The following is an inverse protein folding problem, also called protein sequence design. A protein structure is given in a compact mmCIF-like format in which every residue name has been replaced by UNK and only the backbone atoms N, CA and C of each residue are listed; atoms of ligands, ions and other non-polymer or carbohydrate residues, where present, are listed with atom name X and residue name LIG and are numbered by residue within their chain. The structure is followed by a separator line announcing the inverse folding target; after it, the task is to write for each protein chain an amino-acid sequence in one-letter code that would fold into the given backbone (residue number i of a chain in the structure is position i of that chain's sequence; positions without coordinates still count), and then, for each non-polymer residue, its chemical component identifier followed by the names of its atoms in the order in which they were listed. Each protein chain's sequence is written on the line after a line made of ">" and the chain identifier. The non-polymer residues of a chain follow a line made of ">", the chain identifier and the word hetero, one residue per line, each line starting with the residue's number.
data_IF_856305289872
#
_entry.id   IF_856305289872
#
_cell.length_a   1.000
_cell.length_b   1.000
_cell.length_c   1.000
_cell.angle_alpha   90.00
_cell.angle_beta   90.00
_cell.angle_gamma   90.00
#
_symmetry.space_group_name_H-M   'P 1'
#
loop_
_entity.id
_entity.type
_entity.pdbx_description
1 polymer ?
#
# COMPACT_ATOMS: atom_id res chain seq x y z
N UNK A 1 -10.79 18.55 33.52
CA UNK A 1 -11.73 18.27 32.51
C UNK A 1 -10.73 17.38 31.35
N UNK A 2 -10.97 15.72 31.48
CA UNK A 2 -10.86 14.66 31.73
C UNK A 2 -11.33 14.40 30.53
N UNK A 3 -12.75 14.50 29.33
CA UNK A 3 -13.02 14.03 28.89
C UNK A 3 -12.48 14.92 27.44
N UNK A 4 -12.22 16.13 27.07
CA UNK A 4 -11.75 17.10 26.20
C UNK A 4 -10.69 16.42 25.86
N UNK A 5 -9.97 15.78 26.60
CA UNK A 5 -8.56 15.21 26.41
C UNK A 5 -9.03 13.85 25.82
N UNK A 6 -9.82 13.30 25.89
CA UNK A 6 -10.07 11.74 25.48
C UNK A 6 -10.66 12.08 23.89
N UNK A 7 -11.92 12.45 24.05
CA UNK A 7 -11.89 13.55 22.65
C UNK A 7 -11.23 14.15 21.62
N UNK A 8 -10.14 14.33 22.01
CA UNK A 8 -8.75 14.77 21.47
C UNK A 8 -8.05 13.71 21.04
N UNK A 9 -7.69 12.76 22.34
CA UNK A 9 -6.75 12.12 21.67
C UNK A 9 -8.00 10.69 20.44
N UNK A 10 -9.41 10.88 20.69
CA UNK A 10 -9.79 9.61 19.70
C UNK A 10 -9.51 10.45 18.75
N UNK A 11 -10.06 11.60 18.31
CA UNK A 11 -9.88 12.56 17.19
C UNK A 11 -8.84 12.33 16.59
N UNK A 12 -7.68 12.44 17.20
CA UNK A 12 -6.19 12.15 16.51
C UNK A 12 -5.81 10.88 16.34
N UNK A 13 -5.99 9.57 16.97
CA UNK A 13 -6.39 8.50 16.73
C UNK A 13 -7.19 8.00 14.98
N UNK A 14 -8.22 9.19 14.86
CA UNK A 14 -9.27 9.05 13.87
C UNK A 14 -8.59 9.23 12.59
N UNK A 15 -8.26 10.35 12.88
CA UNK A 15 -7.83 11.03 11.63
C UNK A 15 -6.19 11.04 11.37
N UNK A 16 -5.30 10.53 12.01
CA UNK A 16 -3.76 10.38 11.60
C UNK A 16 -3.61 9.15 11.46
N UNK A 17 -3.89 8.29 12.91
CA UNK A 17 -3.11 6.94 12.92
C UNK A 17 -4.43 5.92 12.34
N UNK A 18 -5.31 6.03 11.84
CA UNK A 18 -6.07 5.30 11.31
C UNK A 18 -5.68 5.26 9.71
N UNK A 19 -5.64 6.36 9.00
CA UNK A 19 -5.27 6.67 7.59
C UNK A 19 -3.68 6.15 7.18
N UNK A 20 -3.15 6.96 8.42
CA UNK A 20 -1.71 5.81 8.17
C UNK A 20 -1.70 4.28 7.80
N UNK A 21 -2.41 3.50 8.70
CA UNK A 21 -2.07 2.08 8.98
C UNK A 21 -3.43 1.54 8.01
N UNK A 22 -4.56 2.30 7.62
CA UNK A 22 -5.15 2.54 6.30
C UNK A 22 -4.68 2.64 4.99
N UNK A 23 -3.20 2.45 4.31
CA UNK A 23 -3.12 2.99 3.02
C UNK A 23 -4.11 2.61 2.20
N UNK A 24 -4.84 4.11 1.30
CA UNK A 24 -5.70 4.14 0.45
C UNK A 24 -4.65 3.39 -0.74
N UNK A 25 -4.36 2.43 -0.77
CA UNK A 25 -3.91 1.60 -2.30
C UNK A 25 -5.23 1.37 -2.52
N UNK A 26 -4.62 2.41 -4.27
CA UNK A 26 -5.85 2.00 -5.18
C UNK A 26 -5.50 0.90 -5.48
N UNK A 27 -6.48 -0.02 -5.72
CA UNK A 27 -6.71 -1.43 -5.86
C UNK A 27 -5.76 -1.73 -7.21
N UNK A 28 -6.84 -0.81 -8.35
CA UNK A 28 -6.40 -0.87 -9.82
C UNK A 28 -4.73 -0.68 -10.10
N UNK A 29 -4.08 0.01 -9.11
CA UNK A 29 -2.81 0.60 -9.47
C UNK A 29 -2.14 -0.54 -9.78
N UNK A 30 -1.76 -1.92 -9.03
CA UNK A 30 -1.31 -2.45 -9.56
C UNK A 30 -1.43 -3.08 -10.77
N UNK A 31 -2.54 -3.58 -11.23
CA UNK A 31 -2.84 -3.86 -12.03
C UNK A 31 -2.99 -2.65 -13.44
N UNK A 32 -3.15 -1.83 -13.57
CA UNK A 32 -2.51 -0.40 -14.44
C UNK A 32 -1.41 -0.76 -14.69
N UNK A 33 -0.20 -1.13 -13.95
CA UNK A 33 0.96 -1.20 -13.93
C UNK A 33 1.42 -2.69 -14.55
N UNK A 34 0.71 -3.55 -15.63
CA UNK A 34 0.87 -4.76 -16.20
C UNK A 34 1.38 -5.87 -14.47
N UNK A 35 1.02 -5.19 -13.60
CA UNK A 35 1.52 -6.03 -12.25
C UNK A 35 0.44 -7.14 -11.76
N UNK A 36 1.47 -7.73 -11.01
CA UNK A 36 0.59 -9.03 -10.14
C UNK A 36 0.80 -9.17 -8.66
N UNK A 37 -0.37 -9.21 -7.92
CA UNK A 37 -0.11 -9.34 -6.47
C UNK A 37 0.48 -10.59 -6.14
N UNK A 38 1.59 -10.85 -5.16
CA UNK A 38 1.94 -11.66 -5.34
C UNK A 38 2.88 -11.57 -3.54
N UNK A 39 2.76 -13.08 -2.68
CA UNK A 39 3.48 -12.88 -1.86
C UNK A 39 4.98 -12.35 -1.80
N UNK A 40 5.57 -12.89 -2.73
CA UNK A 40 6.91 -12.65 -3.01
C UNK A 40 6.83 -12.78 -4.70
N UNK A 41 7.70 -11.80 -5.15
CA UNK A 41 8.25 -11.85 -6.66
C UNK A 41 9.32 -12.86 -6.86
N UNK A 42 8.98 -13.23 -8.16
CA UNK A 42 9.72 -13.86 -8.90
C UNK A 42 11.25 -13.44 -8.98
N UNK A 43 12.40 -14.27 -9.44
CA UNK A 43 13.52 -13.95 -9.78
C UNK A 43 13.76 -13.19 -10.65
N UNK A 44 12.56 -13.02 -11.71
CA UNK A 44 12.53 -12.26 -12.90
C UNK A 44 11.14 -10.50 -12.68
N UNK A 45 11.31 -10.83 -11.41
CA UNK A 45 10.08 -9.43 -11.55
C UNK A 45 10.80 -8.68 -10.33
N UNK A 46 9.97 -8.14 -10.44
CA UNK A 46 10.67 -6.46 -9.15
C UNK A 46 9.25 -5.96 -8.67
N UNK A 47 9.32 -5.97 -7.62
CA UNK A 47 8.77 -5.23 -5.96
C UNK A 47 8.43 -3.88 -6.59
N UNK A 48 7.27 -3.33 -7.16
CA UNK A 48 6.72 -1.93 -7.41
C UNK A 48 5.80 -0.92 -6.75
N UNK A 49 5.29 -2.01 -6.07
CA UNK A 49 4.37 -1.11 -5.09
C UNK A 49 3.72 -2.46 -4.10
N UNK A 50 2.54 -2.03 -2.96
CA UNK A 50 1.96 -2.86 -2.57
C UNK A 50 0.48 -3.19 -2.66
N UNK A 51 -0.15 -4.32 -2.62
CA UNK A 51 -1.61 -4.79 -3.11
C UNK A 51 -2.52 -4.28 -1.84
N UNK A 52 -3.91 -4.00 -2.19
CA UNK A 52 -4.99 -4.70 -0.49
C UNK A 52 -5.14 -4.94 0.36
N UNK A 53 -4.50 -6.17 -0.47
CA UNK A 53 -4.22 -7.86 0.70
C UNK A 53 -2.95 -7.51 1.71
N UNK A 54 -2.99 -7.45 3.31
CA UNK A 54 -2.07 -7.06 3.88
C UNK A 54 -0.65 -7.93 3.70
N UNK A 55 -0.91 -9.10 3.13
CA UNK A 55 0.54 -9.78 3.08
C UNK A 55 1.15 -10.20 1.33
N UNK A 56 0.78 -9.27 0.41
CA UNK A 56 0.94 -9.19 -0.66
C UNK A 56 1.93 -8.12 -1.31
N UNK A 57 2.38 -8.26 -1.98
CA UNK A 57 3.36 -6.98 -2.83
C UNK A 57 2.81 -6.93 -4.28
N UNK A 58 2.77 -6.17 -5.01
CA UNK A 58 3.09 -5.94 -6.57
C UNK A 58 4.27 -6.36 -7.14
N UNK A 59 4.03 -6.74 -7.90
CA UNK A 59 5.48 -7.54 -8.81
C UNK A 59 5.08 -7.10 -10.40
N UNK A 60 5.87 -6.58 -10.76
CA UNK A 60 5.87 -6.71 -12.62
C UNK A 60 7.20 -7.48 -12.98
N UNK A 61 6.57 -8.21 -14.66
CA UNK A 61 8.24 -8.92 -14.91
C UNK A 61 8.78 -7.53 -15.22
N UNK A 62 10.25 -7.85 -15.10
CA UNK A 62 11.44 -7.15 -15.28
C UNK A 62 11.40 -6.90 -17.24
N UNK A 63 10.07 -6.35 -17.55
CA UNK A 63 10.63 -6.17 -18.77
C UNK A 63 12.32 -5.26 -19.08
N UNK A 64 12.92 -5.30 -19.90
CA UNK A 64 14.61 -4.40 -19.53
C UNK A 64 13.77 -2.77 -20.75
N UNK A 65 13.03 -2.38 -19.59
CA UNK A 65 12.54 -0.85 -20.35
C UNK A 65 13.68 0.14 -19.76
N UNK A 66 14.44 -0.34 -19.30
CA UNK A 66 15.64 1.06 -19.83
C UNK A 66 16.26 0.97 -21.15
N UNK A 67 15.37 1.50 -21.69
CA UNK A 67 16.11 2.35 -23.61
C UNK A 67 15.25 3.38 -24.01
N UNK A 68 14.67 4.08 -23.80
CA UNK A 68 14.95 5.40 -24.63
C UNK A 68 14.43 7.05 -23.84
#
# INVERSE_FOLDING_TARGET
>A
MKIIYYLLHFLCYVTFILPATCALVDPDRCTKKFGYCRRRCFKDEKQIDICLSPNKICCTESSFDEDS
#
